data_IF_844532466105
#
_entry.id   IF_844532466105
#
_cell.length_a   1.000
_cell.length_b   1.000
_cell.length_c   1.000
_cell.angle_alpha   90.00
_cell.angle_beta   90.00
_cell.angle_gamma   90.00
#
_symmetry.space_group_name_H-M   'P 1'
#
loop_
_entity.id
_entity.type
_entity.pdbx_description
1 polymer ?
#
# COMPACT_ATOMS: atom_id res chain seq x y z
N UNK A 1 -1.31 -19.68 7.79
CA UNK A 1 -0.26 -18.29 8.16
C UNK A 1 -0.93 -17.89 9.68
N UNK A 2 0.08 -17.35 10.30
CA UNK A 2 -0.70 -16.51 11.52
C UNK A 2 -1.20 -15.16 11.24
N UNK A 3 -1.62 -14.09 12.34
CA UNK A 3 -1.97 -13.02 12.35
C UNK A 3 -0.99 -11.98 11.87
N UNK A 4 0.53 -12.08 12.70
CA UNK A 4 1.65 -11.60 12.20
C UNK A 4 2.32 -11.48 11.09
N UNK A 5 2.32 -12.77 10.63
CA UNK A 5 2.76 -13.14 8.78
C UNK A 5 1.92 -12.71 8.32
N UNK A 6 0.75 -12.37 8.49
CA UNK A 6 -0.25 -11.84 7.57
C UNK A 6 -0.14 -10.45 7.45
N UNK A 7 0.13 -9.74 8.36
CA UNK A 7 0.19 -7.98 8.66
C UNK A 7 1.82 -7.95 8.25
N UNK A 8 3.27 -8.83 8.01
CA UNK A 8 4.19 -8.16 7.53
C UNK A 8 4.07 -8.17 6.13
N UNK A 9 3.72 -9.54 5.43
CA UNK A 9 2.97 -9.13 4.34
C UNK A 9 2.20 -8.25 3.60
N UNK A 10 1.19 -7.77 4.63
CA UNK A 10 0.65 -6.60 3.70
C UNK A 10 1.23 -5.17 3.85
N UNK A 11 2.35 -5.12 4.93
CA UNK A 11 3.61 -4.12 5.15
C UNK A 11 4.41 -4.62 3.92
N UNK A 12 5.13 -5.36 3.52
CA UNK A 12 5.64 -5.62 2.48
C UNK A 12 4.78 -5.27 1.05
N UNK A 13 3.87 -5.80 0.70
CA UNK A 13 3.15 -5.32 -0.44
C UNK A 13 2.74 -4.30 -0.21
N UNK A 14 2.11 -3.47 0.57
CA UNK A 14 1.88 -2.02 0.37
C UNK A 14 3.00 -0.85 -0.07
N UNK A 15 4.79 -0.98 0.74
CA UNK A 15 5.62 -1.03 0.25
C UNK A 15 6.42 -0.96 -1.19
N UNK A 16 5.84 -2.31 -1.72
CA UNK A 16 6.36 -2.76 -3.26
C UNK A 16 5.19 -1.86 -4.05
N UNK A 17 4.08 -2.35 -3.62
CA UNK A 17 2.86 -1.27 -4.61
C UNK A 17 3.30 0.56 -5.23
N UNK A 18 3.71 0.60 -3.67
CA UNK A 18 4.15 2.62 -3.62
C UNK A 18 5.64 2.35 -4.57
N UNK A 19 6.28 1.38 -4.78
CA UNK A 19 7.46 1.57 -5.57
C UNK A 19 6.43 1.58 -6.79
N UNK A 20 5.74 0.93 -8.16
CA UNK A 20 5.63 0.69 -8.58
C UNK A 20 4.67 2.06 -9.12
N UNK A 21 3.63 1.93 -8.22
CA UNK A 21 3.25 3.47 -8.05
C UNK A 21 4.37 4.81 -8.93
N UNK A 22 5.47 4.93 -8.10
CA UNK A 22 6.23 5.92 -8.47
C UNK A 22 6.87 5.43 -9.32
N UNK A 23 6.87 4.73 -10.27
CA UNK A 23 7.97 4.07 -11.31
C UNK A 23 6.35 4.09 -12.65
N UNK A 24 5.53 4.14 -12.52
CA UNK A 24 3.88 4.44 -13.61
C UNK A 24 3.58 5.83 -13.65
N UNK A 25 3.25 5.76 -14.94
CA UNK A 25 2.38 6.90 -15.53
C UNK A 25 1.58 7.36 -14.60
N UNK A 26 1.23 8.37 -13.75
CA UNK A 26 0.03 8.83 -13.26
C UNK A 26 -1.46 8.71 -14.13
N UNK A 27 -1.16 9.12 -15.02
CA UNK A 27 -2.91 9.04 -16.18
C UNK A 27 -2.84 8.13 -16.58
N UNK A 28 -2.35 6.88 -16.32
CA UNK A 28 -2.40 5.74 -16.87
C UNK A 28 -3.45 5.16 -16.07
N UNK A 29 -4.41 3.83 -16.71
CA UNK A 29 -5.32 2.95 -16.05
C UNK A 29 -4.58 1.77 -15.11
N UNK A 30 -3.13 1.71 -15.57
CA UNK A 30 -2.54 0.95 -14.73
C UNK A 30 -2.38 1.56 -13.44
N UNK A 31 -1.83 2.77 -13.18
CA UNK A 31 -1.93 3.47 -11.93
C UNK A 31 -2.97 3.76 -11.06
N UNK A 32 -4.53 4.04 -12.02
CA UNK A 32 -5.27 4.01 -11.33
C UNK A 32 -5.88 3.09 -10.41
N UNK A 33 -5.56 1.64 -11.15
CA UNK A 33 -5.67 0.43 -10.81
C UNK A 33 -4.56 -0.12 -9.51
N UNK A 34 -2.91 0.61 -9.76
CA UNK A 34 -2.80 0.68 -8.27
C UNK A 34 -3.22 1.37 -7.06
N UNK A 35 -3.80 2.85 -7.52
CA UNK A 35 -4.00 3.56 -6.83
C UNK A 35 -5.32 2.86 -5.94
N UNK A 36 -6.26 2.24 -6.21
CA UNK A 36 -7.62 1.52 -5.59
C UNK A 36 -6.80 0.38 -4.57
N UNK A 37 -5.86 -0.07 -5.09
CA UNK A 37 -5.36 -1.84 -4.28
C UNK A 37 -4.15 -0.47 -2.68
N UNK A 38 -3.65 0.43 -3.46
CA UNK A 38 -2.45 0.78 -2.04
C UNK A 38 -4.06 1.85 -1.11
N UNK A 39 -4.87 2.34 -1.43
CA UNK A 39 -5.96 2.55 -0.24
C UNK A 39 -6.70 1.71 0.23
N UNK A 40 -6.95 0.37 -0.44
CA UNK A 40 -7.50 -1.02 0.43
C UNK A 40 -6.61 -1.21 1.65
N UNK A 41 -4.94 -1.51 1.04
CA UNK A 41 -4.08 -2.06 2.03
C UNK A 41 -3.52 -0.74 3.08
N UNK A 42 -3.81 0.64 2.76
CA UNK A 42 -3.94 1.78 3.67
C UNK A 42 -4.79 1.87 4.52
N UNK A 43 -5.93 1.53 4.52
CA UNK A 43 -7.40 1.10 5.55
C UNK A 43 -7.30 -0.13 6.21
N UNK A 44 -6.93 -0.96 5.48
CA UNK A 44 -6.28 -2.52 6.16
C UNK A 44 -5.53 -2.34 7.22
N UNK A 45 -4.20 -2.08 6.74
CA UNK A 45 -2.87 -1.53 7.72
C UNK A 45 -3.49 0.00 9.30
N UNK A 46 -4.10 0.27 8.93
CA UNK A 46 -5.06 1.24 9.66
C UNK A 46 -5.74 0.78 10.53
N UNK A 47 -6.65 0.10 10.38
CA UNK A 47 -7.43 -0.55 11.39
C UNK A 47 -6.97 -1.50 11.74
N UNK A 48 -5.61 -1.86 11.19
CA UNK A 48 -4.93 -3.37 12.56
C UNK A 48 -4.05 -2.33 13.26
N UNK A 49 -4.26 -0.98 13.08
CA UNK A 49 -3.42 0.18 14.55
C UNK A 49 -1.54 -0.12 14.00
N UNK A 50 -1.28 -0.38 12.33
CA UNK A 50 -0.16 0.29 12.29
C UNK A 50 -0.20 1.68 11.78
N UNK A 51 0.65 2.53 12.03
CA UNK A 51 1.27 3.52 11.97
C UNK A 51 1.74 3.74 10.44
N UNK A 52 1.61 4.41 9.89
CA UNK A 52 1.72 4.78 8.74
C UNK A 52 2.63 5.84 8.07
N UNK A 53 3.04 6.45 9.27
CA UNK A 53 3.96 7.99 8.69
C UNK A 53 4.84 8.09 7.96
N UNK A 54 5.73 6.46 8.49
CA UNK A 54 6.80 6.77 7.36
C UNK A 54 6.87 5.91 6.43
N UNK A 55 5.65 4.90 6.09
CA UNK A 55 5.06 4.26 5.14
C UNK A 55 4.70 4.34 4.14
N UNK A 56 3.92 5.52 4.27
CA UNK A 56 3.38 5.92 3.10
C UNK A 56 3.71 7.06 2.29
N UNK A 57 4.43 6.81 1.30
CA UNK A 57 5.01 7.41 0.49
C UNK A 57 4.30 8.46 -0.46
N UNK A 58 3.28 7.65 -1.32
CA UNK A 58 2.39 8.61 -2.08
C UNK A 58 1.67 9.98 -1.54
N UNK A 59 1.28 9.93 -0.15
CA UNK A 59 0.65 10.72 0.03
C UNK A 59 -0.56 11.50 -0.23
N UNK A 60 -0.82 10.77 -1.49
CA UNK A 60 -2.19 10.83 -2.21
C UNK A 60 -3.56 10.18 -1.19
#
# INVERSE_FOLDING_TARGET
>A
MTEKEMLQRNIEDFSRLQRYMRLADKDSEVYAEMKERYIELKVILTASGINLTELDRIKE
#
